data_IF_554522364575
#
_entry.id   IF_554522364575
#
_cell.length_a   1.000
_cell.length_b   1.000
_cell.length_c   1.000
_cell.angle_alpha   90.00
_cell.angle_beta   90.00
_cell.angle_gamma   90.00
#
_symmetry.space_group_name_H-M   'P 1'
#
loop_
_entity.id
_entity.type
_entity.pdbx_description
1 polymer ?
#
# COMPACT_ATOMS: atom_id res chain seq x y z
N UNK A 1 -10.01 -7.24 -37.73
CA UNK A 1 -9.76 -7.98 -36.30
C UNK A 1 -10.92 -9.12 -36.28
N UNK A 2 -10.32 -10.18 -36.00
CA UNK A 2 -11.25 -11.32 -36.12
C UNK A 2 -12.20 -10.99 -35.21
N UNK A 3 -12.33 -10.60 -34.19
CA UNK A 3 -13.60 -10.53 -33.55
C UNK A 3 -13.69 -11.35 -32.29
N UNK A 4 -12.89 -12.33 -32.09
CA UNK A 4 -12.83 -13.02 -31.40
C UNK A 4 -12.63 -13.10 -29.85
N UNK A 5 -13.65 -13.13 -28.33
CA UNK A 5 -13.11 -13.40 -27.33
C UNK A 5 -12.87 -14.70 -26.87
N UNK A 6 -11.18 -14.14 -26.22
CA UNK A 6 -10.36 -15.16 -25.43
C UNK A 6 -10.78 -15.14 -23.99
N UNK A 7 -10.76 -16.64 -23.30
CA UNK A 7 -10.86 -16.74 -21.41
C UNK A 7 -9.38 -17.69 -21.65
N UNK A 8 -8.35 -17.25 -21.06
CA UNK A 8 -7.49 -17.92 -20.42
C UNK A 8 -7.05 -18.43 -21.68
N UNK A 9 -6.41 -17.75 -22.99
CA UNK A 9 -6.00 -18.18 -23.76
C UNK A 9 -6.82 -19.14 -25.03
N UNK A 10 -8.13 -19.42 -24.71
CA UNK A 10 -8.73 -20.03 -25.55
C UNK A 10 -9.84 -19.00 -26.04
N UNK A 11 -10.65 -19.30 -27.36
CA UNK A 11 -11.45 -18.68 -28.00
C UNK A 11 -12.77 -19.21 -27.40
N UNK A 12 -13.44 -17.97 -26.47
CA UNK A 12 -14.77 -18.48 -25.46
C UNK A 12 -15.67 -18.25 -26.69
N UNK A 13 -15.89 -17.17 -27.65
CA UNK A 13 -16.86 -16.92 -28.52
C UNK A 13 -16.16 -15.88 -29.68
N UNK A 14 -16.93 -16.28 -30.93
CA UNK A 14 -16.63 -15.65 -32.17
C UNK A 14 -17.36 -13.95 -32.15
N UNK A 15 -17.26 -12.97 -32.20
CA UNK A 15 -18.18 -12.35 -32.83
C UNK A 15 -18.40 -11.43 -34.21
N UNK A 16 -19.14 -12.18 -34.64
CA UNK A 16 -19.94 -12.05 -36.14
C UNK A 16 -19.46 -10.43 -36.90
N UNK A 17 -19.13 -9.51 -36.01
CA UNK A 17 -19.14 -8.44 -37.15
C UNK A 17 -17.67 -7.97 -36.80
N UNK A 18 -16.49 -7.60 -37.84
CA UNK A 18 -15.49 -7.21 -38.38
C UNK A 18 -15.59 -5.50 -38.29
N UNK A 19 -14.38 -5.21 -37.23
CA UNK A 19 -14.75 -3.42 -37.59
C UNK A 19 -14.07 -2.93 -38.61
N UNK A 20 -14.57 -2.12 -39.24
CA UNK A 20 -14.30 -1.74 -40.30
C UNK A 20 -13.13 -0.11 -40.03
N UNK A 21 -12.28 -0.15 -40.85
CA UNK A 21 -11.32 1.32 -40.46
C UNK A 21 -12.68 2.39 -39.97
N UNK A 22 -11.89 3.56 -39.07
CA UNK A 22 -12.61 4.32 -38.12
C UNK A 22 -14.27 4.12 -37.64
N UNK A 23 -14.17 3.31 -37.49
CA UNK A 23 -15.51 2.53 -36.68
C UNK A 23 -15.61 2.21 -35.34
N UNK A 24 -16.76 2.93 -34.49
CA UNK A 24 -16.07 2.38 -33.06
C UNK A 24 -17.03 1.17 -32.60
N UNK A 25 -16.38 0.08 -31.81
CA UNK A 25 -16.57 -1.09 -31.19
C UNK A 25 -17.43 -0.73 -30.11
N UNK A 26 -18.20 -1.01 -29.57
CA UNK A 26 -18.83 -1.31 -28.28
C UNK A 26 -19.02 -2.38 -27.85
N UNK A 27 -18.68 -2.69 -25.95
CA UNK A 27 -18.82 -3.53 -25.41
C UNK A 27 -20.41 -3.45 -23.98
N UNK A 28 -20.75 -3.81 -23.71
CA UNK A 28 -21.91 -3.68 -23.20
C UNK A 28 -21.60 -5.35 -21.71
N UNK A 29 -21.16 -5.15 -20.24
CA UNK A 29 -21.23 -6.57 -19.59
C UNK A 29 -21.89 -6.46 -18.32
N UNK A 30 -22.75 -7.45 -18.25
CA UNK A 30 -23.72 -7.34 -16.80
C UNK A 30 -22.70 -7.94 -15.86
N UNK A 31 -22.56 -7.12 -14.89
CA UNK A 31 -21.41 -8.01 -13.74
C UNK A 31 -22.53 -9.28 -12.79
N UNK A 32 -23.88 -8.91 -13.18
CA UNK A 32 -24.77 -9.94 -12.26
C UNK A 32 -25.09 -11.29 -12.53
N UNK A 33 -25.10 -11.11 -14.62
CA UNK A 33 -25.51 -11.93 -15.24
C UNK A 33 -24.34 -12.88 -15.27
N UNK A 34 -23.38 -12.46 -15.60
CA UNK A 34 -22.42 -12.91 -16.79
C UNK A 34 -22.20 -12.31 -18.35
N UNK A 35 -23.69 -12.09 -18.91
CA UNK A 35 -23.57 -11.56 -19.82
C UNK A 35 -22.92 -10.57 -20.53
N UNK A 36 -22.60 -10.98 -21.76
CA UNK A 36 -21.23 -9.96 -22.76
C UNK A 36 -22.19 -9.64 -24.19
N UNK A 37 -21.99 -8.52 -24.71
CA UNK A 37 -22.41 -8.10 -26.40
C UNK A 37 -21.51 -7.17 -26.44
N UNK A 38 -21.03 -7.42 -27.63
CA UNK A 38 -20.62 -6.48 -27.98
C UNK A 38 -21.51 -5.82 -29.52
N UNK A 39 -20.69 -4.96 -30.16
CA UNK A 39 -21.23 -4.17 -31.33
C UNK A 39 -21.22 -2.95 -31.89
N UNK A 40 -21.31 -2.30 -33.25
CA UNK A 40 -20.68 -1.07 -33.58
C UNK A 40 -21.21 -0.11 -33.63
N UNK A 41 -21.03 1.22 -32.91
CA UNK A 41 -21.41 2.51 -33.19
C UNK A 41 -21.53 2.68 -34.36
N UNK A 42 -22.62 3.61 -35.36
CA UNK A 42 -22.66 4.44 -36.10
C UNK A 42 -23.54 5.24 -35.81
N UNK A 43 -23.30 6.83 -35.84
CA UNK A 43 -24.09 8.04 -35.56
C UNK A 43 -23.87 8.00 -33.65
N UNK A 44 -25.35 7.93 -33.47
CA UNK A 44 -25.72 7.67 -31.93
C UNK A 44 -26.20 6.74 -31.85
N UNK A 45 -26.01 5.77 -33.04
CA UNK A 45 -26.66 4.19 -32.38
C UNK A 45 -26.37 3.22 -32.46
N UNK A 46 -26.20 2.45 -31.81
CA UNK A 46 -25.53 0.89 -31.83
C UNK A 46 -26.19 -0.44 -31.99
N UNK A 47 -25.46 -0.63 -32.92
CA UNK A 47 -26.39 -2.06 -33.55
C UNK A 47 -25.58 -3.14 -32.52
N UNK A 48 -26.14 -3.86 -31.96
CA UNK A 48 -25.38 -5.18 -31.41
C UNK A 48 -25.34 -6.30 -32.14
N UNK A 49 -24.22 -7.17 -32.20
CA UNK A 49 -23.97 -8.32 -32.54
C UNK A 49 -25.24 -9.19 -32.00
N UNK A 50 -25.63 -10.52 -32.97
CA UNK A 50 -26.01 -11.42 -32.40
C UNK A 50 -28.18 -10.96 -32.34
N UNK A 51 -28.34 -9.82 -33.08
CA UNK A 51 -29.38 -9.26 -32.62
C UNK A 51 -29.63 -9.18 -31.40
N UNK A 52 -28.37 -9.02 -30.57
CA UNK A 52 -28.36 -8.26 -29.15
C UNK A 52 -29.07 -7.35 -28.33
N UNK A 53 -29.60 -7.33 -27.49
CA UNK A 53 -30.12 -5.72 -26.64
C UNK A 53 -29.90 -5.88 -25.14
N UNK A 54 -28.50 -5.34 -25.06
CA UNK A 54 -28.16 -5.38 -22.97
C UNK A 54 -29.37 -4.78 -22.40
N UNK A 55 -30.38 -4.01 -22.66
CA UNK A 55 -31.38 -2.96 -21.59
C UNK A 55 -32.50 -4.55 -21.48
N UNK A 56 -32.07 -5.13 -22.30
CA UNK A 56 -33.35 -6.24 -21.86
C UNK A 56 -32.71 -7.97 -21.50
N UNK A 57 -31.20 -8.05 -21.59
CA UNK A 57 -30.28 -8.95 -21.71
C UNK A 57 -30.91 -9.98 -22.43
N UNK A 58 -31.06 -9.52 -23.90
CA UNK A 58 -31.22 -10.82 -24.54
C UNK A 58 -30.34 -10.87 -25.62
N UNK A 59 -29.80 -12.14 -26.39
CA UNK A 59 -29.12 -12.58 -26.84
C UNK A 59 -27.78 -12.12 -27.02
N UNK A 60 -27.05 -12.51 -25.80
CA UNK A 60 -25.96 -11.77 -25.48
C UNK A 60 -24.71 -12.97 -26.21
N UNK A 61 -23.47 -12.53 -26.90
CA UNK A 61 -22.26 -12.96 -27.31
C UNK A 61 -22.28 -14.45 -26.22
N UNK A 62 -21.91 -14.03 -24.60
CA UNK A 62 -21.79 -15.13 -24.04
C UNK A 62 -22.60 -14.85 -22.90
N UNK A 63 -22.69 -15.75 -22.00
CA UNK A 63 -23.67 -15.66 -20.66
C UNK A 63 -22.93 -16.52 -19.24
N UNK A 64 -21.57 -17.01 -19.84
CA UNK A 64 -20.54 -17.37 -19.05
C UNK A 64 -19.31 -16.74 -18.57
N UNK A 65 -19.32 -15.79 -18.68
CA UNK A 65 -18.28 -14.86 -17.72
C UNK A 65 -18.80 -15.24 -16.27
N UNK A 66 -17.28 -15.16 -15.48
CA UNK A 66 -17.65 -15.35 -14.03
C UNK A 66 -17.90 -14.05 -13.75
N UNK A 67 -19.15 -14.19 -12.41
CA UNK A 67 -19.53 -12.63 -12.37
C UNK A 67 -18.61 -12.56 -11.35
N UNK A 68 -18.01 -13.64 -10.26
CA UNK A 68 -17.36 -13.39 -9.30
C UNK A 68 -15.66 -12.90 -9.77
N UNK A 69 -14.99 -12.87 -10.54
CA UNK A 69 -13.91 -12.35 -11.13
C UNK A 69 -13.64 -10.98 -11.50
N UNK A 70 -12.69 -9.64 -11.43
CA UNK A 70 -12.30 -8.91 -11.58
C UNK A 70 -12.23 -9.11 -13.10
N UNK A 71 -12.81 -8.12 -14.10
CA UNK A 71 -12.49 -8.42 -15.33
C UNK A 71 -11.85 -6.76 -16.21
N UNK A 72 -11.01 -6.91 -17.19
CA UNK A 72 -10.55 -5.91 -17.41
C UNK A 72 -10.49 -5.63 -19.58
N UNK A 73 -11.20 -4.72 -19.50
CA UNK A 73 -11.12 -4.80 -21.44
C UNK A 73 -9.73 -4.90 -21.98
N UNK A 74 -9.65 -5.77 -22.36
CA UNK A 74 -7.85 -5.89 -23.60
C UNK A 74 -8.59 -5.70 -24.86
N UNK A 75 -8.37 -4.69 -25.47
CA UNK A 75 -8.08 -4.59 -27.50
C UNK A 75 -6.94 -4.64 -27.88
N UNK A 76 -6.76 -5.53 -28.78
CA UNK A 76 -5.21 -6.02 -29.45
C UNK A 76 -5.46 -5.39 -31.00
N UNK A 77 -4.40 -4.64 -31.46
CA UNK A 77 -4.39 -4.27 -32.28
C UNK A 77 -3.17 -5.05 -33.22
N UNK A 78 -3.74 -5.48 -34.63
CA UNK A 78 -2.55 -6.11 -35.73
C UNK A 78 -2.16 -4.72 -36.69
N UNK A 79 -1.15 -4.99 -36.71
CA UNK A 79 -0.67 -5.01 -38.26
C UNK A 79 -0.32 -2.73 -37.93
N UNK A 80 -0.05 -2.62 -36.96
CA UNK A 80 0.36 -1.07 -36.71
C UNK A 80 -0.77 -0.46 -36.67
N UNK A 81 -1.72 -1.36 -36.13
CA UNK A 81 -3.40 -0.23 -36.10
C UNK A 81 -3.39 0.41 -34.40
N UNK A 82 -3.61 2.00 -34.66
CA UNK A 82 -4.04 2.47 -33.17
C UNK A 82 -5.59 2.41 -33.19
N UNK A 83 -5.71 1.93 -31.57
CA UNK A 83 -6.94 1.72 -30.86
C UNK A 83 -6.92 2.84 -29.97
N UNK A 84 -8.05 3.54 -29.89
CA UNK A 84 -8.31 4.28 -28.53
C UNK A 84 -9.16 4.00 -28.18
N UNK A 85 -8.95 4.14 -26.70
CA UNK A 85 -9.89 2.93 -25.51
C UNK A 85 -11.41 4.29 -25.15
N UNK A 86 -12.72 4.41 -25.17
CA UNK A 86 -12.93 5.27 -24.54
C UNK A 86 -13.84 4.83 -23.38
N UNK A 87 -14.04 5.43 -22.50
CA UNK A 87 -14.37 4.89 -21.28
C UNK A 87 -15.01 5.52 -20.29
N UNK A 88 -15.60 6.96 -20.80
CA UNK A 88 -15.74 7.85 -19.88
C UNK A 88 -17.05 8.37 -20.38
N UNK A 89 -17.94 8.75 -19.60
CA UNK A 89 -19.79 9.28 -19.89
C UNK A 89 -19.46 10.04 -21.21
N UNK A 90 -18.32 11.02 -20.90
CA UNK A 90 -18.00 12.07 -22.02
C UNK A 90 -17.88 11.83 -23.87
N UNK A 91 -17.67 10.57 -23.33
CA UNK A 91 -16.78 10.00 -24.63
C UNK A 91 -17.97 9.29 -25.14
N UNK A 92 -19.01 8.90 -24.75
CA UNK A 92 -20.15 8.15 -25.24
C UNK A 92 -21.58 9.15 -25.89
N UNK A 93 -21.71 9.58 -26.90
CA UNK A 93 -22.79 10.08 -26.89
C UNK A 93 -24.30 9.24 -26.12
N UNK A 94 -24.81 10.66 -24.97
CA UNK A 94 -25.69 9.63 -24.18
C UNK A 94 -26.85 8.57 -24.63
N UNK A 95 -27.24 9.08 -25.90
CA UNK A 95 -28.45 8.23 -26.71
C UNK A 95 -28.14 6.56 -26.40
N UNK A 96 -26.55 6.62 -26.82
CA UNK A 96 -25.80 5.12 -27.12
C UNK A 96 -26.02 4.16 -25.83
N UNK A 97 -25.90 4.45 -24.76
CA UNK A 97 -26.17 3.73 -23.63
C UNK A 97 -27.04 2.79 -23.40
N UNK A 98 -27.04 1.16 -23.21
CA UNK A 98 -28.26 0.71 -22.88
C UNK A 98 -29.09 1.11 -21.78
N UNK A 99 -30.19 1.25 -21.64
CA UNK A 99 -30.77 1.29 -20.71
C UNK A 99 -30.41 0.53 -19.19
N UNK A 100 -29.83 1.05 -18.26
CA UNK A 100 -29.71 0.11 -17.07
C UNK A 100 -28.05 0.02 -17.04
N UNK A 101 -27.41 0.79 -17.90
CA UNK A 101 -25.91 0.08 -18.44
C UNK A 101 -24.93 1.83 -18.13
N UNK A 102 -24.30 1.81 -17.59
CA UNK A 102 -23.00 3.11 -17.02
C UNK A 102 -21.65 2.54 -17.62
N UNK A 103 -21.53 3.94 -18.65
CA UNK A 103 -20.15 4.17 -18.85
C UNK A 103 -19.10 3.87 -17.66
N UNK A 104 -18.11 3.27 -17.97
CA UNK A 104 -16.97 2.28 -17.30
C UNK A 104 -16.23 3.58 -17.27
N UNK A 105 -16.11 4.72 -16.14
CA UNK A 105 -15.59 6.32 -15.96
C UNK A 105 -15.72 6.05 -13.98
N UNK A 106 -14.95 7.17 -13.63
CA UNK A 106 -14.58 7.09 -12.13
C UNK A 106 -15.73 8.01 -11.45
N UNK A 107 -16.55 8.39 -12.42
CA UNK A 107 -17.99 9.01 -12.11
C UNK A 107 -19.17 8.16 -12.00
N UNK A 108 -19.04 6.43 -12.17
CA UNK A 108 -19.48 6.08 -12.31
C UNK A 108 -19.57 4.59 -11.32
N UNK A 109 -17.91 4.17 -11.16
CA UNK A 109 -17.38 3.62 -10.24
C UNK A 109 -18.04 4.11 -9.02
N UNK A 110 -18.22 2.82 -8.53
CA UNK A 110 -19.33 2.94 -7.03
C UNK A 110 -18.32 4.09 -5.88
N UNK A 111 -18.63 4.97 -5.13
CA UNK A 111 -17.96 5.69 -4.46
C UNK A 111 -16.70 5.29 -3.44
N UNK A 112 -17.08 3.68 -3.21
CA UNK A 112 -15.59 2.73 -2.22
C UNK A 112 -14.88 2.09 -3.29
N UNK A 113 -14.72 2.60 -4.79
CA UNK A 113 -13.69 2.20 -5.98
C UNK A 113 -13.36 3.98 -6.15
N UNK A 114 -14.06 4.71 -6.38
CA UNK A 114 -13.72 5.94 -6.39
C UNK A 114 -13.06 6.80 -5.51
N UNK A 115 -11.58 6.08 -5.58
CA UNK A 115 -10.46 7.30 -4.53
C UNK A 115 -10.84 8.52 -5.34
N UNK A 116 -12.14 9.48 -4.10
CA UNK A 116 -11.33 11.08 -4.01
C UNK A 116 -10.63 11.20 -3.70
N UNK A 117 -9.03 11.83 -4.22
CA UNK A 117 -8.28 12.24 -3.89
C UNK A 117 -8.06 13.10 -2.87
N UNK A 118 -9.07 13.31 -2.08
CA UNK A 118 -9.46 13.52 -0.79
C UNK A 118 -9.34 12.69 0.37
N UNK A 119 -9.38 11.24 -0.45
CA UNK A 119 -9.35 10.28 1.56
C UNK A 119 -8.03 9.18 0.85
N UNK A 120 -6.97 9.50 -0.38
CA UNK A 120 -5.26 9.18 0.02
C UNK A 120 -4.80 10.24 0.61
N UNK A 121 -4.91 11.70 0.66
CA UNK A 121 -3.76 12.42 1.39
C UNK A 121 -4.26 12.38 2.48
N UNK A 122 -5.15 11.99 3.36
CA UNK A 122 -5.75 11.94 4.73
C UNK A 122 -5.00 10.90 5.01
N UNK A 123 -4.44 9.63 5.45
CA UNK A 123 -4.18 8.46 5.43
C UNK A 123 -2.43 7.96 5.60
N UNK A 124 -2.19 8.33 4.20
CA UNK A 124 -0.94 8.30 3.94
C UNK A 124 -0.19 9.54 2.99
N UNK A 125 1.00 10.02 2.57
CA UNK A 125 2.08 11.18 1.90
C UNK A 125 3.11 10.81 1.83
N UNK A 126 3.44 10.96 0.32
CA UNK A 126 5.03 11.16 0.17
C UNK A 126 5.08 12.54 -0.07
N UNK A 127 5.76 13.11 0.41
CA UNK A 127 6.83 14.90 0.48
C UNK A 127 8.17 14.73 0.16
N UNK A 128 8.62 15.30 -1.32
CA UNK A 128 9.80 15.88 -1.39
C UNK A 128 9.97 17.02 -0.85
N UNK A 129 11.14 17.33 -0.59
CA UNK A 129 10.91 18.68 -0.14
C UNK A 129 12.95 18.99 -0.24
N UNK A 130 12.97 20.28 -0.29
CA UNK A 130 14.64 20.62 -0.24
C UNK A 130 14.58 21.34 1.09
N UNK A 131 16.12 20.98 1.88
CA UNK A 131 16.41 21.49 3.31
C UNK A 131 16.80 22.97 3.21
N UNK A 132 16.57 23.32 4.52
CA UNK A 132 16.84 25.11 4.83
C UNK A 132 17.90 25.39 5.25
N UNK A 133 18.47 23.73 6.14
CA UNK A 133 19.50 24.67 7.46
C UNK A 133 18.38 25.56 8.97
N UNK A 134 17.59 25.56 8.47
CA UNK A 134 16.39 26.32 9.37
C UNK A 134 15.10 25.47 9.51
N UNK A 135 14.57 25.56 10.89
CA UNK A 135 13.58 25.33 11.00
C UNK A 135 12.23 25.60 10.27
N UNK A 136 11.18 24.93 9.85
CA UNK A 136 10.27 24.67 8.45
C UNK A 136 9.46 23.56 8.78
N UNK A 137 7.93 23.81 8.41
CA UNK A 137 7.30 22.99 8.06
C UNK A 137 7.28 22.22 6.81
N UNK A 138 7.36 20.95 6.92
CA UNK A 138 6.96 19.67 5.58
C UNK A 138 6.19 18.98 5.56
N UNK A 139 4.92 19.91 4.64
CA UNK A 139 3.65 19.41 4.73
C UNK A 139 3.22 19.67 3.32
N UNK A 140 2.33 18.58 2.55
CA UNK A 140 1.98 19.09 1.18
C UNK A 140 0.49 18.95 1.24
N UNK A 141 -0.33 18.74 1.86
CA UNK A 141 -1.90 19.30 2.38
C UNK A 141 -2.17 19.63 3.59
N UNK A 142 -3.02 20.19 3.76
CA UNK A 142 -3.83 20.28 5.38
C UNK A 142 -5.27 19.18 5.19
N UNK A 143 -4.93 18.27 5.97
CA UNK A 143 -5.60 17.58 6.79
C UNK A 143 -6.29 17.03 8.27
N UNK A 144 -7.26 16.43 8.44
CA UNK A 144 -7.61 16.34 9.50
C UNK A 144 -6.89 15.53 10.15
N UNK A 145 -6.89 14.13 9.66
CA UNK A 145 -5.52 13.64 10.53
C UNK A 145 -4.36 13.90 10.97
N UNK A 146 -3.86 13.31 12.09
CA UNK A 146 -2.26 14.13 12.44
C UNK A 146 -1.14 13.43 11.92
N UNK A 147 0.04 13.66 11.66
CA UNK A 147 1.18 12.71 11.57
C UNK A 147 1.45 11.74 12.59
N UNK A 148 1.27 10.39 12.11
CA UNK A 148 1.60 9.08 13.22
C UNK A 148 2.68 8.66 13.56
N UNK A 149 2.90 8.65 11.86
CA UNK A 149 4.66 7.77 11.91
C UNK A 149 4.97 8.43 10.39
N UNK A 150 6.28 9.23 10.75
CA UNK A 150 7.33 9.43 9.73
C UNK A 150 8.22 9.33 9.49
N UNK A 151 8.46 9.23 8.48
CA UNK A 151 10.10 8.25 8.16
C UNK A 151 10.65 9.35 6.93
N UNK A 152 11.61 10.04 7.43
CA UNK A 152 12.54 10.96 6.66
C UNK A 152 13.79 10.23 5.91
N UNK A 153 14.27 10.89 4.99
CA UNK A 153 15.34 10.12 4.12
C UNK A 153 16.14 11.14 3.37
N UNK A 154 17.23 11.51 3.54
CA UNK A 154 18.31 12.48 2.57
C UNK A 154 18.14 11.42 1.32
N UNK A 155 17.97 12.53 0.06
CA UNK A 155 18.58 11.72 -0.88
C UNK A 155 19.70 12.13 -1.73
N UNK A 156 20.64 12.67 -1.19
CA UNK A 156 21.65 12.92 -2.17
C UNK A 156 22.85 13.01 -1.32
N UNK A 157 22.80 12.10 0.15
CA UNK A 157 23.94 12.10 0.91
C UNK A 157 23.46 10.19 1.68
N UNK A 158 25.10 10.11 2.29
CA UNK A 158 24.95 8.45 3.13
C UNK A 158 23.93 8.65 4.74
N UNK A 159 23.22 9.75 4.80
CA UNK A 159 22.40 10.18 6.49
C UNK A 159 21.53 8.97 6.57
N UNK A 160 21.55 8.66 7.55
CA UNK A 160 20.43 7.69 8.51
C UNK A 160 18.73 7.84 8.00
N UNK A 161 18.34 6.42 7.34
CA UNK A 161 17.22 6.50 7.33
C UNK A 161 16.21 7.14 9.20
N UNK A 162 15.66 7.89 8.91
CA UNK A 162 14.96 8.90 10.59
C UNK A 162 13.59 8.50 10.47
N UNK A 163 13.32 7.98 11.88
CA UNK A 163 11.82 7.20 12.00
C UNK A 163 11.22 8.38 13.34
N UNK A 164 10.23 8.56 12.66
CA UNK A 164 9.68 9.50 14.14
C UNK A 164 8.20 8.41 14.39
N UNK A 165 7.69 8.81 15.66
CA UNK A 165 6.16 8.36 15.58
C UNK A 165 5.83 9.37 16.75
N UNK A 166 4.35 9.41 17.42
CA UNK A 166 3.86 10.27 18.12
C UNK A 166 3.64 9.73 19.24
N UNK A 167 3.76 7.90 19.58
CA UNK A 167 3.70 7.52 21.08
C UNK A 167 4.82 7.81 21.81
N UNK A 168 6.06 7.63 20.94
CA UNK A 168 7.35 8.21 21.62
C UNK A 168 7.57 9.30 21.55
N UNK A 169 6.52 10.31 21.08
CA UNK A 169 6.62 11.73 21.14
C UNK A 169 7.94 12.32 19.98
N UNK A 170 8.05 13.74 19.98
CA UNK A 170 8.70 14.79 19.34
C UNK A 170 10.49 14.38 19.55
N UNK A 171 11.18 14.66 18.83
CA UNK A 171 12.58 14.65 19.11
C UNK A 171 13.25 13.46 18.77
N UNK A 172 12.25 12.23 18.99
CA UNK A 172 13.33 11.28 19.23
C UNK A 172 13.23 9.82 18.37
N UNK A 173 14.61 9.65 17.87
CA UNK A 173 14.26 9.04 16.43
C UNK A 173 14.78 7.78 16.81
N UNK A 174 15.11 6.63 15.95
CA UNK A 174 15.73 5.73 15.40
C UNK A 174 15.86 5.72 13.93
N UNK A 175 16.92 4.57 13.78
CA UNK A 175 17.35 4.50 12.23
C UNK A 175 16.66 2.99 12.03
N UNK A 176 15.91 2.95 10.66
CA UNK A 176 16.00 1.74 9.94
C UNK A 176 17.17 0.70 9.60
N UNK A 177 17.62 1.53 9.10
CA UNK A 177 19.84 0.88 8.70
C UNK A 177 20.55 0.55 9.28
N UNK A 178 20.35 0.48 11.07
CA UNK A 178 20.93 0.74 12.17
C UNK A 178 20.47 0.10 13.31
N UNK A 179 21.77 -0.94 14.04
CA UNK A 179 21.09 -1.16 15.46
C UNK A 179 21.13 -0.13 16.83
N UNK A 180 21.29 0.74 16.46
CA UNK A 180 21.82 2.12 17.48
C UNK A 180 20.13 2.26 18.15
N UNK A 181 20.73 2.87 19.62
CA UNK A 181 19.52 2.74 20.63
C UNK A 181 18.78 3.98 20.13
N UNK A 182 17.44 4.27 20.88
CA UNK A 182 16.81 5.36 20.22
C UNK A 182 17.46 6.57 20.56
N UNK A 183 17.85 7.85 19.54
CA UNK A 183 18.30 9.14 20.15
C UNK A 183 17.30 9.64 20.81
N UNK A 184 17.95 11.39 21.07
CA UNK A 184 16.69 12.42 21.67
C UNK A 184 17.45 13.72 20.73
N UNK A 185 16.66 14.43 19.90
CA UNK A 185 17.41 15.52 19.12
C UNK A 185 16.76 16.44 18.90
N UNK A 186 16.76 17.53 19.61
CA UNK A 186 15.47 18.52 19.49
C UNK A 186 15.56 19.41 18.25
N UNK A 187 16.74 19.36 17.07
CA UNK A 187 16.87 19.76 16.05
C UNK A 187 16.17 18.63 15.01
N UNK A 188 15.40 17.75 15.43
CA UNK A 188 15.07 16.67 14.32
C UNK A 188 13.25 17.09 14.01
N UNK A 189 12.64 16.11 14.46
CA UNK A 189 11.15 16.50 14.52
C UNK A 189 10.41 17.12 15.58
N UNK A 190 10.00 18.21 15.18
CA UNK A 190 9.75 19.27 16.28
C UNK A 190 8.04 19.47 16.61
N UNK A 191 7.45 18.76 15.61
CA UNK A 191 6.14 18.49 16.02
C UNK A 191 4.97 18.02 14.66
N UNK A 192 4.14 17.11 15.03
CA UNK A 192 3.46 16.52 14.26
C UNK A 192 2.45 17.38 13.93
N UNK A 193 1.75 17.83 12.55
CA UNK A 193 1.00 17.95 12.05
C UNK A 193 -0.26 17.63 10.92
N UNK A 194 -0.82 18.04 11.02
CA UNK A 194 -2.23 17.60 9.55
C UNK A 194 -1.37 17.63 8.24
N UNK A 195 -0.86 16.43 7.84
CA UNK A 195 -0.41 16.24 6.91
C UNK A 195 1.30 16.66 6.63
N UNK A 196 1.69 16.21 7.82
CA UNK A 196 3.46 16.29 7.57
C UNK A 196 4.10 16.74 9.03
N UNK A 197 5.42 17.18 9.34
CA UNK A 197 5.72 17.68 10.24
C UNK A 197 6.60 19.00 10.45
N UNK A 198 6.99 19.06 11.63
CA UNK A 198 8.06 20.42 11.62
C UNK A 198 9.17 19.67 11.98
N UNK A 199 10.06 20.67 11.07
CA UNK A 199 11.63 19.95 10.96
C UNK A 199 12.69 20.83 11.90
N UNK A 200 13.46 20.72 12.79
CA UNK A 200 14.52 21.67 12.92
C UNK A 200 15.52 22.03 12.01
N UNK A 201 16.86 22.07 12.58
CA UNK A 201 18.44 22.49 11.69
C UNK A 201 18.94 21.52 11.69
N UNK A 202 18.99 20.27 12.45
CA UNK A 202 19.64 19.14 12.32
C UNK A 202 19.92 18.30 10.82
N UNK A 203 21.05 17.80 10.21
CA UNK A 203 21.78 17.44 9.17
C UNK A 203 21.16 16.79 8.53
N UNK A 204 20.21 15.06 9.09
CA UNK A 204 19.87 14.38 8.62
C UNK A 204 18.61 13.86 8.16
N UNK A 205 17.67 15.60 8.41
CA UNK A 205 16.99 15.80 8.34
C UNK A 205 16.30 17.29 7.74
N UNK A 206 17.89 18.17 7.55
CA UNK A 206 17.38 19.36 6.84
C UNK A 206 18.47 20.15 6.40
N UNK A 207 19.97 19.79 6.27
CA UNK A 207 20.60 20.31 5.60
C UNK A 207 20.20 21.08 4.51
N UNK A 208 21.07 22.50 4.24
CA UNK A 208 20.40 23.59 3.29
C UNK A 208 20.63 22.62 1.76
N UNK A 209 19.79 23.09 0.82
CA UNK A 209 20.02 22.54 -0.45
C UNK A 209 19.87 21.41 -0.79
N UNK A 210 19.95 20.44 0.34
CA UNK A 210 19.63 18.88 -0.06
C UNK A 210 18.74 18.30 -0.61
N UNK A 211 18.24 17.65 -0.99
CA UNK A 211 17.11 16.99 -1.42
C UNK A 211 16.27 15.96 -0.38
N UNK A 212 15.27 15.56 0.50
CA UNK A 212 14.78 14.71 1.19
C UNK A 212 13.46 14.43 0.79
N UNK A 213 12.92 12.88 0.60
CA UNK A 213 11.82 12.75 0.98
C UNK A 213 11.23 12.17 2.76
N UNK A 214 9.92 12.67 2.87
CA UNK A 214 9.32 12.42 3.70
C UNK A 214 8.36 11.69 3.39
N UNK A 215 7.81 10.22 3.97
CA UNK A 215 7.37 9.37 3.76
C UNK A 215 6.25 9.48 5.45
N UNK A 216 4.67 9.94 5.16
CA UNK A 216 3.88 10.37 6.24
C UNK A 216 2.63 9.34 6.31
N UNK A 217 2.52 8.78 7.85
CA UNK A 217 0.88 7.90 7.89
C UNK A 217 0.52 8.66 9.03
N UNK A 218 -0.88 8.93 8.53
CA UNK A 218 -1.70 9.71 9.19
C UNK A 218 -2.44 8.88 9.88
N UNK A 219 -3.02 9.21 11.17
CA UNK A 219 -4.37 8.65 11.52
C UNK A 219 -5.08 9.90 12.71
N UNK A 220 -6.23 8.87 12.08
CA UNK A 220 -7.96 10.20 12.96
C UNK A 220 -7.84 10.31 14.45
N UNK A 221 -6.95 9.54 15.31
CA UNK A 221 -6.62 9.25 16.07
C UNK A 221 -5.67 10.79 17.28
N UNK A 222 -6.40 11.21 18.23
CA UNK A 222 -5.82 12.51 18.98
C UNK A 222 -4.43 11.65 19.95
N UNK A 223 -3.56 12.73 20.32
CA UNK A 223 -2.38 12.25 21.06
C UNK A 223 -1.69 11.27 20.93
N UNK A 224 -0.91 10.31 21.68
CA UNK A 224 0.12 9.48 21.72
C UNK A 224 -0.81 7.87 21.93
N UNK A 225 -1.66 8.36 22.11
CA UNK A 225 -2.13 7.14 22.12
C UNK A 225 -2.67 6.60 23.58
N UNK A 226 -3.17 5.33 24.07
CA UNK A 226 -3.60 4.46 25.72
C UNK A 226 -3.03 3.63 25.54
N UNK A 227 -2.76 3.07 26.86
CA UNK A 227 -2.44 1.97 27.48
C UNK A 227 -3.25 0.42 26.55
N UNK A 228 -2.88 -0.76 26.24
CA UNK A 228 -3.57 -1.54 25.86
C UNK A 228 -3.50 -2.98 26.60
N UNK A 229 -4.37 -3.52 26.79
CA UNK A 229 -4.20 -4.18 28.41
C UNK A 229 -4.65 -5.86 27.38
N UNK A 230 -4.76 -5.69 26.64
CA UNK A 230 -5.22 -7.37 25.72
C UNK A 230 -3.95 -8.43 25.79
N UNK A 231 -2.70 -7.72 26.22
CA UNK A 231 -1.91 -9.21 26.25
C UNK A 231 -1.40 -8.94 27.46
N UNK A 232 -0.16 -10.30 28.12
CA UNK A 232 0.14 -10.36 29.40
C UNK A 232 1.05 -9.52 29.49
N UNK A 233 1.58 -8.27 28.90
CA UNK A 233 2.09 -6.75 29.04
C UNK A 233 1.25 -6.06 28.55
N UNK A 234 0.99 -5.14 29.52
CA UNK A 234 0.30 -3.85 28.90
C UNK A 234 1.12 -2.75 28.47
N UNK A 235 0.88 -2.81 27.44
CA UNK A 235 1.13 -1.62 26.53
C UNK A 235 1.39 -0.14 27.53
N UNK A 236 2.59 0.59 27.31
CA UNK A 236 2.28 2.15 28.01
C UNK A 236 1.68 3.05 27.36
N UNK A 237 1.55 2.80 25.79
CA UNK A 237 0.79 3.25 24.60
C UNK A 237 0.71 2.74 23.66
N UNK A 238 -0.80 2.66 23.27
CA UNK A 238 -1.17 2.24 21.50
C UNK A 238 -1.55 3.10 20.94
N UNK A 239 -1.34 3.97 20.14
CA UNK A 239 -1.94 4.10 19.23
C UNK A 239 -2.32 3.43 17.88
N UNK A 240 -3.87 3.83 17.49
CA UNK A 240 -4.30 2.52 16.38
C UNK A 240 -5.32 3.49 15.67
N UNK A 241 -5.47 3.17 14.65
CA UNK A 241 -6.54 3.78 13.13
C UNK A 241 -6.79 2.48 12.59
N UNK A 242 -7.92 1.43 12.63
CA UNK A 242 -8.56 0.64 11.97
C UNK A 242 -9.19 0.62 10.63
N UNK A 243 -8.83 1.83 10.20
CA UNK A 243 -9.41 2.15 8.86
C UNK A 243 -7.64 2.70 7.72
N UNK A 244 -6.93 3.39 8.85
CA UNK A 244 -5.43 2.65 8.36
C UNK A 244 -5.06 1.77 7.90
N UNK A 245 -5.48 0.76 9.02
CA UNK A 245 -4.65 -0.06 9.06
C UNK A 245 -3.36 -0.71 9.54
N UNK A 246 -3.03 0.11 10.71
CA UNK A 246 -1.76 0.66 11.28
C UNK A 246 -2.25 0.68 12.92
N UNK A 247 -1.53 0.17 14.01
CA UNK A 247 -1.01 0.57 14.70
C UNK A 247 0.49 0.87 15.40
N UNK A 248 0.68 1.39 16.68
CA UNK A 248 2.01 2.08 17.30
C UNK A 248 1.66 1.88 18.75
N UNK A 249 2.44 0.87 18.91
CA UNK A 249 2.45 0.28 20.26
C UNK A 249 4.07 0.42 21.14
N UNK A 250 3.93 1.19 22.55
CA UNK A 250 5.00 1.06 23.15
C UNK A 250 5.09 -0.02 24.18
N UNK A 251 6.05 -0.87 24.62
CA UNK A 251 5.77 -1.72 25.99
C UNK A 251 7.41 -2.14 26.52
N UNK A 252 7.36 -2.23 27.89
CA UNK A 252 8.66 -3.09 28.87
C UNK A 252 8.54 -4.47 28.31
N UNK A 253 9.82 -4.93 28.16
CA UNK A 253 9.87 -6.08 27.94
C UNK A 253 10.28 -6.88 29.24
N UNK A 254 10.04 -8.10 28.95
CA UNK A 254 10.05 -8.74 30.54
C UNK A 254 11.14 -10.33 30.82
N UNK A 255 12.00 -10.25 29.19
CA UNK A 255 13.12 -11.71 29.23
C UNK A 255 11.87 -13.25 29.13
N UNK A 256 10.95 -13.07 29.41
CA UNK A 256 10.11 -14.17 29.21
C UNK A 256 8.43 -14.32 28.44
N UNK A 257 8.15 -15.54 27.51
CA UNK A 257 7.83 -15.37 26.59
C UNK A 257 6.09 -14.62 27.02
N UNK A 258 5.64 -14.03 26.20
CA UNK A 258 4.65 -12.61 26.31
C UNK A 258 3.88 -12.34 25.22
N UNK A 259 2.43 -11.63 25.59
CA UNK A 259 1.95 -11.44 24.06
C UNK A 259 2.06 -9.53 25.04
N UNK A 260 1.55 -8.73 23.54
CA UNK A 260 1.14 -7.66 23.73
C UNK A 260 0.04 -7.20 22.40
N UNK A 261 -0.29 -6.26 23.11
CA UNK A 261 -1.60 -6.33 22.74
C UNK A 261 -1.76 -5.27 21.11
N UNK A 262 -1.81 -4.80 20.31
CA UNK A 262 -2.00 -4.05 19.24
C UNK A 262 -3.53 -3.33 18.88
N UNK A 263 -4.49 -3.72 19.65
CA UNK A 263 -5.51 -3.18 18.87
C UNK A 263 -6.49 -3.07 17.48
N UNK A 264 -5.60 -3.54 16.41
CA UNK A 264 -6.26 -3.43 15.18
C UNK A 264 -7.62 -3.96 14.83
N UNK A 265 -7.86 -5.02 15.97
CA UNK A 265 -9.13 -5.82 15.71
C UNK A 265 -9.16 -6.84 14.32
N UNK A 266 -8.12 -6.57 13.78
CA UNK A 266 -7.42 -7.62 12.67
C UNK A 266 -6.32 -8.16 13.09
N UNK A 267 -5.54 -9.41 12.57
CA UNK A 267 -4.42 -10.16 12.44
C UNK A 267 -3.73 -8.98 11.34
N UNK A 268 -1.94 -8.47 12.32
CA UNK A 268 -1.25 -8.15 11.89
C UNK A 268 -0.70 -9.11 10.50
N UNK A 269 0.22 -9.06 9.75
CA UNK A 269 0.49 -8.92 8.59
C UNK A 269 1.52 -8.85 8.42
N UNK A 270 2.25 -7.41 8.77
CA UNK A 270 3.41 -7.20 8.87
C UNK A 270 3.81 -5.84 10.03
N UNK A 271 4.64 -6.46 10.90
CA UNK A 271 5.52 -6.11 11.98
C UNK A 271 6.90 -5.00 12.09
N UNK A 272 6.53 -4.56 12.61
CA UNK A 272 8.77 -4.17 13.08
C UNK A 272 8.63 -4.01 14.45
N UNK A 273 9.39 -4.18 15.63
CA UNK A 273 9.62 -3.61 16.84
C UNK A 273 10.75 -3.23 16.65
N UNK A 274 11.25 -2.37 17.64
CA UNK A 274 12.58 -1.92 17.71
C UNK A 274 12.82 -2.00 19.64
N UNK A 275 13.89 -2.53 20.07
CA UNK A 275 14.93 -1.93 21.10
C UNK A 275 14.85 -0.42 21.25
N UNK A 276 14.53 0.07 21.88
CA UNK A 276 14.90 1.95 22.12
C UNK A 276 16.35 1.99 23.38
N UNK A 277 16.45 0.97 24.18
CA UNK A 277 17.32 1.40 25.42
C UNK A 277 18.45 0.26 24.99
N UNK A 278 18.69 -0.66 23.76
CA UNK A 278 19.52 -1.40 23.74
C UNK A 278 20.07 -1.24 22.04
N UNK A 279 21.37 -1.50 21.91
CA UNK A 279 21.85 -1.62 20.47
C UNK A 279 21.28 -3.28 19.61
N UNK A 280 20.35 -2.73 19.76
CA UNK A 280 19.59 -4.45 19.15
C UNK A 280 19.15 -4.23 17.68
N UNK A 281 19.09 -5.20 16.48
CA UNK A 281 18.63 -4.90 15.24
C UNK A 281 16.63 -4.69 15.49
N UNK A 282 16.57 -3.79 14.65
CA UNK A 282 14.92 -3.79 14.58
C UNK A 282 14.76 -5.00 13.62
N UNK A 283 13.55 -6.13 14.38
CA UNK A 283 13.33 -7.16 13.79
C UNK A 283 11.57 -6.94 13.34
N UNK A 284 11.88 -7.46 11.78
CA UNK A 284 10.35 -8.01 11.49
C UNK A 284 9.75 -8.96 10.80
N UNK A 285 8.39 -9.28 11.40
CA UNK A 285 7.43 -10.02 10.72
C UNK A 285 6.80 -10.19 9.60
N UNK A 286 6.44 -10.73 8.81
CA UNK A 286 6.10 -10.77 7.55
C UNK A 286 4.84 -12.41 7.63
N UNK A 287 3.65 -12.26 7.64
CA UNK A 287 2.92 -13.22 7.59
C UNK A 287 3.36 -14.31 6.44
N UNK A 288 3.85 -14.01 5.05
CA UNK A 288 4.22 -14.91 4.01
C UNK A 288 5.44 -15.78 4.02
N UNK A 289 6.18 -14.76 5.47
CA UNK A 289 7.23 -16.08 6.25
C UNK A 289 7.22 -17.04 7.49
N UNK A 290 5.98 -16.86 7.61
CA UNK A 290 5.42 -17.63 9.17
C UNK A 290 5.68 -17.16 10.42
N UNK A 291 5.54 -17.61 11.75
CA UNK A 291 5.50 -17.42 12.97
C UNK A 291 6.76 -18.10 13.56
N UNK A 292 7.69 -18.66 12.41
CA UNK A 292 8.68 -19.32 13.02
C UNK A 292 9.97 -18.52 12.48
N UNK A 293 9.93 -17.16 11.71
CA UNK A 293 10.95 -16.71 11.14
C UNK A 293 11.32 -15.17 11.41
N UNK A 294 12.11 -14.39 11.56
CA UNK A 294 12.17 -13.15 11.56
C UNK A 294 13.50 -13.12 10.66
N UNK A 295 13.04 -11.55 10.01
CA UNK A 295 13.80 -10.91 9.26
C UNK A 295 14.49 -9.31 9.64
N UNK A 296 15.62 -9.15 9.51
CA UNK A 296 15.62 -7.75 10.40
C UNK A 296 15.91 -6.39 9.10
N UNK A 297 15.18 -5.22 9.39
CA UNK A 297 15.27 -4.04 8.66
C UNK A 297 16.15 -3.47 8.49
N UNK A 298 17.58 -3.55 9.21
CA UNK A 298 19.04 -3.10 8.94
C UNK A 298 19.59 -4.25 8.02
N UNK A 299 19.06 -5.22 7.87
CA UNK A 299 20.34 -6.17 7.17
C UNK A 299 19.39 -6.70 5.73
N UNK A 300 20.29 -7.01 4.96
CA UNK A 300 19.86 -7.85 3.51
C UNK A 300 20.17 -9.59 3.52
N UNK A 301 20.33 -9.77 5.27
CA UNK A 301 20.84 -11.47 5.20
C UNK A 301 19.15 -11.90 5.25
N UNK A 302 19.32 -13.40 4.49
CA UNK A 302 17.92 -14.10 4.70
C UNK A 302 17.72 -14.28 6.16
N UNK A 303 15.73 -14.26 6.14
CA UNK A 303 15.66 -14.81 7.06
C UNK A 303 15.83 -15.77 7.99
N UNK A 304 15.80 -15.96 9.36
CA UNK A 304 15.97 -16.13 10.42
C UNK A 304 14.85 -17.34 11.13
N UNK A 305 15.42 -18.26 11.52
CA UNK A 305 14.35 -19.42 12.30
C UNK A 305 14.16 -19.66 13.60
N UNK A 306 13.77 -19.00 14.41
CA UNK A 306 13.83 -19.89 16.35
C UNK A 306 12.56 -19.39 17.17
N UNK A 307 12.40 -20.61 17.72
CA UNK A 307 11.29 -20.26 18.76
C UNK A 307 11.00 -19.18 19.65
N UNK A 308 12.34 -18.42 19.93
CA UNK A 308 12.57 -17.46 20.37
C UNK A 308 11.83 -16.42 20.08
N UNK A 309 11.81 -15.96 18.84
CA UNK A 309 10.72 -14.91 18.11
C UNK A 309 9.68 -14.81 18.26
N UNK A 310 8.92 -15.40 17.82
CA UNK A 310 7.00 -15.25 17.66
C UNK A 310 6.70 -16.63 18.56
N UNK A 311 7.55 -16.82 19.51
CA UNK A 311 6.50 -18.42 20.06
C UNK A 311 6.23 -19.50 19.38
N UNK A 312 6.31 -19.62 18.11
CA UNK A 312 5.79 -20.06 16.76
C UNK A 312 3.87 -20.21 16.73
N UNK A 313 3.90 -19.06 17.27
CA UNK A 313 2.33 -18.31 17.44
C UNK A 313 2.16 -17.70 16.42
N UNK A 314 1.34 -17.97 15.18
CA UNK A 314 0.58 -16.74 14.56
C UNK A 314 -0.01 -15.40 15.10
N UNK A 315 0.33 -14.12 15.04
CA UNK A 315 -0.31 -13.23 15.27
C UNK A 315 -1.98 -13.57 15.60
N UNK A 316 -3.03 -12.70 16.43
CA UNK A 316 -4.50 -12.91 16.35
C UNK A 316 -4.64 -11.48 15.83
N UNK A 317 -6.28 -11.56 16.09
CA UNK A 317 -6.98 -10.09 16.00
C UNK A 317 -6.72 -9.35 17.19
N UNK A 318 -6.20 -9.66 17.97
CA UNK A 318 -6.16 -8.61 19.71
C UNK A 318 -4.69 -8.61 20.03
N UNK A 319 -3.70 -10.01 19.99
CA UNK A 319 -2.20 -10.17 20.23
C UNK A 319 -1.00 -10.21 19.45
N UNK A 320 0.03 -10.12 20.12
CA UNK A 320 1.37 -10.53 18.87
C UNK A 320 1.78 -11.28 20.28
N UNK A 321 2.39 -12.36 19.78
CA UNK A 321 3.06 -13.30 20.59
C UNK A 321 4.59 -12.93 20.81
N UNK A 322 5.12 -12.80 21.43
CA UNK A 322 6.53 -12.23 21.73
C UNK A 322 7.60 -13.10 22.58
N UNK A 323 9.07 -13.97 22.07
CA UNK A 323 9.58 -14.97 22.72
C UNK A 323 10.49 -14.11 23.66
N UNK A 324 11.56 -14.58 24.08
CA UNK A 324 12.73 -14.00 24.91
C UNK A 324 13.89 -13.29 23.61
N UNK A 325 13.84 -13.34 22.21
CA UNK A 325 14.85 -12.37 22.19
C UNK A 325 14.91 -11.35 22.28
N UNK A 326 16.43 -10.94 22.71
CA UNK A 326 16.62 -9.76 22.99
C UNK A 326 15.90 -8.33 22.11
N UNK A 327 15.95 -8.50 20.59
CA UNK A 327 15.47 -7.49 19.73
C UNK A 327 13.88 -7.71 20.28
N UNK A 328 13.26 -8.48 20.42
CA UNK A 328 12.08 -8.18 21.12
C UNK A 328 11.63 -8.42 22.15
N UNK A 329 11.69 -9.12 23.29
CA UNK A 329 11.26 -8.63 24.63
C UNK A 329 12.57 -8.97 26.27
N UNK A 330 13.64 -8.33 26.05
CA UNK A 330 14.93 -7.90 26.57
C UNK A 330 13.70 -7.62 27.96
N UNK A 331 14.51 -8.45 29.08
CA UNK A 331 13.88 -7.72 30.30
C UNK A 331 14.14 -5.76 31.07
N UNK A 332 13.08 -5.39 31.18
CA UNK A 332 12.78 -3.64 31.65
C UNK A 332 13.34 -3.25 30.71
N UNK A 333 13.64 -3.35 29.07
CA UNK A 333 13.70 -2.59 28.25
C UNK A 333 12.37 -2.00 27.51
N UNK A 334 12.45 -0.78 26.84
CA UNK A 334 11.23 -0.32 26.11
C UNK A 334 11.44 -0.74 24.47
N UNK A 335 10.52 -0.92 24.38
CA UNK A 335 10.58 -1.60 22.74
C UNK A 335 8.92 -0.75 22.43
N UNK A 336 9.67 0.02 20.66
CA UNK A 336 8.17 0.26 19.82
C UNK A 336 7.60 -0.91 18.85
N UNK A 337 6.70 -1.22 18.68
CA UNK A 337 6.23 -1.70 17.89
C UNK A 337 5.25 -1.04 16.67
N UNK A 338 5.53 -1.70 15.37
CA UNK A 338 4.66 -0.69 14.13
C UNK A 338 3.66 -2.41 13.79
N UNK A 339 2.79 -2.57 13.84
CA UNK A 339 1.83 -3.01 13.37
C UNK A 339 1.03 -2.97 12.14
N UNK A 340 0.88 -3.56 10.86
CA UNK A 340 0.37 -3.68 10.04
C UNK A 340 -0.75 -4.14 9.41
N UNK A 341 -2.24 -4.11 9.00
CA UNK A 341 -2.98 -4.99 8.35
C UNK A 341 -3.64 -4.68 7.25
N UNK A 342 -4.43 -5.54 6.49
CA UNK A 342 -4.92 -4.86 5.06
C UNK A 342 -5.61 -4.08 5.55
N UNK A 343 -6.32 -3.34 4.70
CA UNK A 343 -7.11 -2.31 5.01
C UNK A 343 -7.73 -1.61 3.68
N UNK A 344 -8.38 -0.50 3.70
CA UNK A 344 -8.37 0.31 2.75
C UNK A 344 -7.61 0.91 1.82
N UNK A 345 -6.09 1.00 2.84
CA UNK A 345 -5.69 1.80 2.18
C UNK A 345 -4.26 1.09 2.39
N UNK A 346 -3.99 -0.14 2.59
CA UNK A 346 -2.69 -1.35 2.97
C UNK A 346 -3.27 -2.36 2.15
N UNK A 347 -2.26 -2.61 1.78
CA UNK A 347 -2.10 -4.33 1.03
C UNK A 347 -0.73 -4.47 1.62
N UNK A 348 -0.62 -5.93 2.22
CA UNK A 348 0.51 -6.51 2.22
C UNK A 348 0.03 -8.17 1.97
N UNK A 349 1.30 -8.71 1.39
CA UNK A 349 1.18 -9.96 0.70
C UNK A 349 2.56 -10.35 -0.18
N UNK A 350 2.64 -11.76 -1.04
CA UNK A 350 3.84 -12.23 -1.59
C UNK A 350 3.77 -12.40 -3.13
N UNK A 351 4.70 -12.41 -3.75
CA UNK A 351 4.78 -12.93 -4.91
C UNK A 351 6.16 -13.62 -5.53
N UNK A 352 5.58 -14.63 -6.49
CA UNK A 352 6.72 -15.17 -6.92
C UNK A 352 7.52 -14.24 -8.15
N UNK A 353 8.96 -14.14 -8.06
CA UNK A 353 9.74 -13.38 -9.12
C UNK A 353 9.80 -14.33 -10.24
N UNK A 354 9.71 -14.02 -12.04
CA UNK A 354 9.38 -14.27 -12.70
C UNK A 354 10.98 -14.02 -13.77
N UNK A 355 12.04 -13.67 -12.97
CA UNK A 355 13.22 -13.39 -13.78
C UNK A 355 12.81 -12.90 -15.57
N UNK A 356 11.98 -12.16 -15.58
CA UNK A 356 11.86 -11.45 -16.58
C UNK A 356 12.16 -9.78 -16.42
N UNK A 357 12.59 -9.24 -17.43
CA UNK A 357 12.68 -7.42 -17.06
C UNK A 357 11.53 -6.51 -17.57
N UNK A 358 10.46 -7.34 -17.79
CA UNK A 358 9.08 -7.45 -17.22
C UNK A 358 8.41 -7.21 -16.25
N UNK A 359 9.31 -7.76 -15.54
CA UNK A 359 8.48 -8.12 -13.34
C UNK A 359 7.63 -9.11 -13.96
N UNK A 360 7.03 -9.52 -12.55
CA UNK A 360 5.61 -9.98 -12.49
C UNK A 360 4.23 -8.93 -12.10
N UNK A 361 3.66 -9.40 -12.75
CA UNK A 361 2.28 -8.47 -12.06
C UNK A 361 1.90 -8.68 -11.13
N UNK A 362 1.95 -7.63 -10.09
CA UNK A 362 1.39 -8.27 -8.24
C UNK A 362 0.37 -7.22 -8.23
N UNK A 363 -1.01 -8.07 -8.06
CA UNK A 363 -2.08 -7.02 -7.81
C UNK A 363 -1.57 -6.80 -6.56
N UNK A 364 -2.42 -5.52 -6.06
CA UNK A 364 -2.84 -5.12 -5.03
C UNK A 364 -3.88 -4.58 -4.67
N UNK A 365 -4.20 -5.03 -3.97
CA UNK A 365 -6.09 -5.38 -2.85
C UNK A 365 -5.97 -4.92 -1.68
N UNK A 366 -7.29 -4.20 -1.52
CA UNK A 366 -7.30 -3.83 -0.03
C UNK A 366 -8.10 -4.47 0.44
N UNK A 367 -8.62 -4.34 1.89
CA UNK A 367 -9.24 -5.49 2.13
C UNK A 367 -10.26 -6.27 2.06
N UNK A 368 -11.01 -5.29 1.26
CA UNK A 368 -12.52 -5.66 0.27
C UNK A 368 -12.08 -6.42 -0.81
N UNK A 369 -10.73 -6.56 -1.29
CA UNK A 369 -10.26 -7.36 -2.50
C UNK A 369 -10.78 -6.73 -3.74
N UNK A 370 -10.79 -5.06 -3.57
CA UNK A 370 -11.07 -4.46 -4.77
C UNK A 370 -9.27 -3.39 -5.16
N UNK A 371 -9.11 -3.59 -6.27
CA UNK A 371 -7.52 -2.77 -6.01
C UNK A 371 -7.04 -1.32 -6.04
N UNK A 372 -5.82 -1.47 -5.46
CA UNK A 372 -5.34 0.05 -5.34
C UNK A 372 -4.10 0.21 -5.66
N UNK A 373 -4.33 1.72 -6.01
CA UNK A 373 -2.85 1.99 -6.56
C UNK A 373 -1.90 2.22 -5.25
N UNK A 374 -0.68 1.73 -5.50
CA UNK A 374 0.20 1.72 -4.68
C UNK A 374 1.44 3.33 -4.93
N UNK A 375 1.34 4.19 -3.46
CA UNK A 375 1.99 5.47 -3.33
C UNK A 375 2.84 5.13 -2.79
N UNK A 376 3.07 4.31 -2.00
CA UNK A 376 4.57 3.74 -1.86
C UNK A 376 4.75 2.58 -1.40
N UNK A 377 5.30 1.70 -1.64
CA UNK A 377 5.54 0.33 -1.24
C UNK A 377 7.15 -0.33 -0.78
N UNK A 378 7.19 -1.11 -0.20
CA UNK A 378 8.66 -1.76 0.52
C UNK A 378 8.90 -3.25 0.16
N UNK A 379 9.61 -3.40 -0.53
CA UNK A 379 10.05 -4.70 -1.07
C UNK A 379 11.03 -5.82 -0.66
N UNK A 380 10.76 -6.84 -0.50
CA UNK A 380 12.35 -7.95 0.08
C UNK A 380 12.37 -8.43 -0.80
N UNK A 381 13.33 -9.77 -0.95
CA UNK A 381 13.14 -11.09 -1.06
C UNK A 381 13.32 -11.75 0.05
N UNK A 382 12.59 -13.16 0.16
CA UNK A 382 12.79 -13.86 1.33
C UNK A 382 13.92 -14.70 1.00
N UNK A 383 14.94 -14.83 -0.07
CA UNK A 383 16.21 -15.53 -0.02
C UNK A 383 17.54 -14.49 0.62
N UNK A 384 16.75 -13.19 1.03
CA UNK A 384 18.08 -12.16 1.47
C UNK A 384 18.09 -11.22 0.32
N UNK A 385 17.92 -9.96 0.49
CA UNK A 385 18.16 -8.49 -0.48
C UNK A 385 18.42 -7.61 0.49
N UNK A 386 18.35 -6.29 -0.13
CA UNK A 386 17.83 -5.22 0.50
C UNK A 386 16.46 -4.87 0.74
N UNK A 387 16.18 -4.35 1.24
CA UNK A 387 14.64 -3.45 1.69
C UNK A 387 14.68 -2.11 0.64
N UNK A 388 14.06 -2.58 -0.69
CA UNK A 388 13.97 -1.47 -1.75
C UNK A 388 12.84 -0.89 -1.35
N UNK A 389 12.25 0.45 -1.19
CA UNK A 389 11.76 1.39 -0.87
C UNK A 389 11.12 2.73 -2.44
N UNK A 390 9.95 2.42 -2.98
CA UNK A 390 9.88 3.04 -4.02
C UNK A 390 8.15 3.93 -3.66
N UNK A 391 8.14 5.13 -4.25
CA UNK A 391 7.26 5.82 -3.85
C UNK A 391 6.30 6.86 -5.33
N UNK A 392 5.57 7.36 -5.39
CA UNK A 392 5.14 8.34 -6.53
C UNK A 392 5.44 9.44 -6.87
N UNK A 393 6.03 10.22 -5.70
CA UNK A 393 6.74 11.82 -5.82
C UNK A 393 7.97 11.47 -6.20
N UNK A 394 8.83 11.02 -6.11
CA UNK A 394 10.30 10.69 -6.95
C UNK A 394 9.75 10.20 -8.20
N UNK A 395 10.79 10.94 -8.85
CA UNK A 395 10.65 11.13 -10.79
C UNK A 395 10.35 9.01 -11.10
N UNK A 396 9.87 9.54 -12.18
CA UNK A 396 9.26 8.39 -13.28
C UNK A 396 7.77 8.05 -12.70
N UNK A 397 6.83 8.18 -13.87
CA UNK A 397 5.78 7.39 -13.90
C UNK A 397 5.76 6.07 -14.43
N UNK A 398 5.88 5.17 -14.35
CA UNK A 398 5.79 3.81 -15.10
C UNK A 398 7.09 2.98 -15.70
N UNK A 399 7.77 3.88 -15.36
CA UNK A 399 9.09 2.78 -14.90
C UNK A 399 9.64 3.92 -13.55
N UNK A 400 9.35 3.06 -12.47
CA UNK A 400 9.66 3.26 -11.28
C UNK A 400 11.26 2.74 -10.88
N UNK A 401 12.47 3.47 -11.23
CA UNK A 401 13.44 2.78 -10.81
C UNK A 401 14.48 3.66 -9.67
N UNK A 402 13.78 4.58 -9.15
CA UNK A 402 14.46 5.47 -8.08
C UNK A 402 14.03 4.99 -6.75
N UNK A 403 14.72 3.95 -6.17
CA UNK A 403 14.86 3.12 -5.52
C UNK A 403 15.29 3.54 -4.27
N UNK A 404 14.83 3.36 -2.83
CA UNK A 404 15.96 4.01 -1.70
C UNK A 404 15.69 2.19 -0.77
N UNK A 405 17.09 2.55 -0.16
CA UNK A 405 17.05 1.13 0.59
C UNK A 405 17.20 1.15 2.07
N UNK A 406 16.12 0.82 2.76
CA UNK A 406 15.50 1.09 4.19
C UNK A 406 16.91 0.32 4.91
N UNK A 407 17.72 -0.58 4.23
CA UNK A 407 19.03 -0.95 5.25
C UNK A 407 20.24 -0.47 4.89
N UNK A 408 20.24 0.38 4.32
CA UNK A 408 21.54 1.28 3.84
C UNK A 408 21.24 2.55 4.06
N UNK A 409 22.26 3.75 4.84
CA UNK A 409 22.22 4.89 4.76
C UNK A 409 22.63 5.62 3.35
#
# INVERSE_FOLDING_TARGET
VDGDLYNSGSVSASTPSTLAVNTRGCIAFDTATGNFWTGQLSGSTVTWDNSGNPATGSNPITSSIPTSNYWSAVVSGKNSCSISLYTTSNDFEVSALPTGFTAIDTTNIASNISRSDSNTNKYFEATIYTGSGSEKSVQSSTTTNTSAFSWIKNRGTDDNHMLFDRVRGVTKDWHSNSDAVQATNAQTVKTFLGGGVTIGTDVEVNTSSENYVLWNWMMSASGGGSSNEDGSINTTATLVDTTLGMSISQYTGTGSNATIGHGLGAVPKFIIIKNLDDAEDPVAYHEALGNTERILLNSSNSPSSSTVFWQNTTPTSSVISIGTDSGLNQSSQTFICYAFTDSQFVSIGSYAGNNNANGTFVPTLNSLGLPIQPVWAILRSSAGSNWSIFDNKRLGYNVKNNELLANIA
#
